data_IF_555099519524
#
_entry.id   IF_555099519524
#
_cell.length_a   1.000
_cell.length_b   1.000
_cell.length_c   1.000
_cell.angle_alpha   90.00
_cell.angle_beta   90.00
_cell.angle_gamma   90.00
#
_symmetry.space_group_name_H-M   'P 1'
#
loop_
_entity.id
_entity.type
_entity.pdbx_description
1 polymer ?
#
# COMPACT_ATOMS: atom_id res chain seq x y z
N UNK A 1 -0.97 12.80 4.68
CA UNK A 1 0.20 13.06 5.92
C UNK A 1 1.86 12.56 5.76
N UNK A 2 1.46 11.43 4.94
CA UNK A 2 2.78 10.92 4.18
C UNK A 2 3.34 11.77 3.04
N UNK A 3 2.77 12.54 2.64
CA UNK A 3 3.36 13.68 1.39
C UNK A 3 3.35 12.32 -0.01
N UNK A 4 3.97 12.50 -1.11
CA UNK A 4 3.97 11.79 -2.38
C UNK A 4 4.81 10.64 -2.58
N UNK A 5 4.36 9.95 -2.66
CA UNK A 5 5.29 8.24 -2.90
C UNK A 5 6.83 8.93 -3.39
N UNK A 6 7.54 7.93 -2.51
CA UNK A 6 9.24 7.98 -2.90
C UNK A 6 9.32 7.09 -4.01
N UNK A 7 8.70 6.26 -4.44
CA UNK A 7 8.44 4.99 -5.47
C UNK A 7 7.51 5.20 -5.74
N UNK A 8 7.01 4.42 -6.95
CA UNK A 8 5.85 3.49 -7.60
C UNK A 8 6.15 2.42 -8.77
N UNK A 9 5.93 1.30 -8.06
CA UNK A 9 6.30 0.14 -8.99
C UNK A 9 4.97 -0.27 -10.27
N UNK A 10 5.80 -1.56 -11.22
CA UNK A 10 5.04 -1.93 -12.32
C UNK A 10 3.89 -2.65 -11.95
N UNK A 11 4.14 -3.13 -10.64
CA UNK A 11 2.84 -3.73 -10.37
C UNK A 11 2.03 -3.25 -9.57
N UNK A 12 1.90 -1.51 -9.37
CA UNK A 12 1.18 -1.04 -9.19
C UNK A 12 1.50 -0.41 -7.39
N UNK A 13 2.36 -0.83 -6.31
CA UNK A 13 2.45 -0.60 -5.42
C UNK A 13 3.02 0.44 -5.45
N UNK A 14 2.28 1.72 -4.41
CA UNK A 14 3.51 3.10 -3.99
C UNK A 14 3.81 2.71 -2.78
N UNK A 15 5.09 3.56 -2.61
CA UNK A 15 5.99 3.33 -1.64
C UNK A 15 6.57 4.94 -0.55
N UNK A 16 6.54 4.81 0.33
CA UNK A 16 6.90 5.88 1.29
C UNK A 16 7.97 5.61 2.79
N UNK A 17 8.89 6.18 2.97
CA UNK A 17 9.58 5.78 3.42
C UNK A 17 9.71 7.08 4.37
N UNK A 18 10.06 6.64 5.55
CA UNK A 18 9.78 7.39 6.90
C UNK A 18 10.68 7.25 7.63
N UNK A 19 11.41 8.41 9.02
CA UNK A 19 12.55 8.01 9.71
C UNK A 19 11.45 8.28 11.10
N UNK A 20 10.72 8.16 11.04
CA UNK A 20 10.02 9.01 12.87
C UNK A 20 9.22 7.65 13.38
N UNK A 21 9.85 5.94 13.01
CA UNK A 21 8.98 4.95 13.77
C UNK A 21 9.45 4.78 15.12
N UNK A 22 8.85 4.56 15.91
CA UNK A 22 9.15 3.63 17.31
C UNK A 22 10.42 3.30 17.70
N UNK A 23 11.52 3.90 18.94
CA UNK A 23 12.80 3.52 18.72
C UNK A 23 13.69 4.04 17.62
N UNK A 24 13.42 5.45 16.57
CA UNK A 24 13.83 6.02 15.96
C UNK A 24 14.06 4.72 14.35
N UNK A 25 13.10 3.95 14.30
CA UNK A 25 13.14 3.13 13.20
C UNK A 25 12.97 3.67 11.68
N UNK A 26 13.58 3.47 10.75
CA UNK A 26 13.13 3.84 9.48
C UNK A 26 12.07 2.77 9.23
N UNK A 27 10.53 3.27 8.73
CA UNK A 27 9.44 3.10 8.51
C UNK A 27 9.24 2.38 7.16
N UNK A 28 8.61 1.45 6.68
CA UNK A 28 7.94 1.70 4.95
C UNK A 28 6.62 1.43 5.00
N UNK A 29 6.17 2.52 4.51
CA UNK A 29 4.94 2.30 3.60
C UNK A 29 4.39 2.13 2.65
N UNK A 30 3.44 0.80 2.49
CA UNK A 30 3.45 0.26 1.24
C UNK A 30 1.98 0.01 1.17
N UNK A 31 1.37 0.78 -0.26
CA UNK A 31 -0.03 0.62 -0.61
C UNK A 31 0.04 -0.46 -1.78
N UNK A 32 -0.55 -1.83 -1.46
CA UNK A 32 -0.49 -2.57 -2.30
C UNK A 32 -2.21 -2.55 -2.88
N UNK A 33 -1.25 -3.19 -4.15
CA UNK A 33 -2.28 -3.10 -5.87
C UNK A 33 -3.39 -4.06 -5.46
N UNK A 34 -4.41 -4.04 -5.90
CA UNK A 34 -5.01 -5.12 -6.13
C UNK A 34 -4.84 -6.38 -6.78
N UNK A 35 -5.44 -8.08 -6.69
CA UNK A 35 -4.83 -8.79 -7.26
C UNK A 35 -5.19 -8.79 -8.73
N UNK A 36 -4.64 -9.07 -9.67
CA UNK A 36 -4.22 -9.42 -11.03
C UNK A 36 -4.12 -7.80 -11.54
N UNK A 37 -3.58 -6.64 -10.38
CA UNK A 37 -3.19 -5.08 -11.37
C UNK A 37 -3.12 -5.08 -12.50
N UNK A 38 -3.42 -4.09 -13.48
CA UNK A 38 -2.55 -3.64 -14.44
C UNK A 38 -2.80 -2.58 -14.27
N UNK A 39 -2.07 -1.72 -14.89
CA UNK A 39 -1.66 -0.41 -14.86
C UNK A 39 -2.77 0.56 -16.06
N UNK A 40 -3.47 1.39 -15.43
CA UNK A 40 -4.56 2.09 -16.44
C UNK A 40 -3.76 2.32 -18.23
N UNK A 41 -4.77 2.12 -18.72
CA UNK A 41 -4.08 2.20 -20.70
C UNK A 41 -3.35 4.04 -20.56
N UNK A 42 -2.61 4.20 -21.23
CA UNK A 42 -2.18 5.60 -21.61
C UNK A 42 -1.27 6.31 -20.55
N UNK A 43 -1.40 5.50 -19.37
CA UNK A 43 -0.11 5.69 -17.92
C UNK A 43 1.14 4.90 -17.99
N UNK A 44 1.86 5.41 -17.87
CA UNK A 44 3.32 4.69 -16.77
C UNK A 44 3.15 4.61 -15.46
N UNK A 45 3.28 3.35 -14.53
CA UNK A 45 3.30 3.50 -13.63
C UNK A 45 3.62 4.73 -12.63
N UNK A 46 4.34 5.47 -12.70
CA UNK A 46 5.03 6.78 -12.26
C UNK A 46 3.66 8.02 -12.29
N UNK A 47 2.84 7.86 -13.37
CA UNK A 47 1.75 9.01 -13.37
C UNK A 47 0.32 8.55 -12.79
N UNK A 48 0.01 7.21 -11.90
CA UNK A 48 -0.76 6.62 -11.73
C UNK A 48 -1.37 7.62 -10.16
N UNK A 49 -0.38 7.31 -9.45
CA UNK A 49 -0.45 8.04 -8.05
C UNK A 49 -0.71 9.36 -8.50
N UNK A 50 0.04 10.39 -9.47
CA UNK A 50 -0.41 11.52 -9.52
C UNK A 50 -1.71 12.23 -10.26
N UNK A 51 -2.25 10.99 -11.24
CA UNK A 51 -3.39 11.60 -11.45
C UNK A 51 -4.68 10.82 -10.60
N UNK A 52 -4.16 10.12 -10.21
CA UNK A 52 -5.46 9.89 -8.88
C UNK A 52 -5.51 10.94 -8.40
N UNK A 53 -4.60 11.54 -7.57
CA UNK A 53 -4.58 12.57 -6.74
C UNK A 53 -5.25 13.74 -7.06
N UNK A 54 -4.74 14.22 -8.42
CA UNK A 54 -5.25 15.39 -9.24
C UNK A 54 -7.24 15.28 -9.54
N UNK A 55 -7.30 14.11 -10.09
CA UNK A 55 -8.64 13.68 -9.68
C UNK A 55 -9.72 14.07 -8.69
N UNK A 56 -9.17 13.09 -7.86
CA UNK A 56 -10.25 13.46 -6.58
C UNK A 56 -9.83 14.54 -6.10
N UNK A 57 -9.12 15.83 -6.12
CA UNK A 57 -8.38 17.05 -5.37
C UNK A 57 -9.55 17.65 -6.81
N UNK A 58 -10.01 17.31 -7.72
CA UNK A 58 -10.47 17.91 -8.35
C UNK A 58 -11.88 17.50 -7.91
N UNK A 59 -12.45 16.75 -7.52
CA UNK A 59 -13.76 16.18 -6.54
C UNK A 59 -14.37 15.78 -7.70
N UNK A 60 -13.49 14.28 -8.70
CA UNK A 60 -13.54 13.40 -9.14
C UNK A 60 -14.55 12.36 -7.93
N UNK A 61 -15.40 11.40 -8.49
CA UNK A 61 -16.14 10.36 -7.88
C UNK A 61 -15.45 9.50 -7.76
N UNK A 62 -15.10 8.88 -6.71
CA UNK A 62 -13.91 8.08 -6.07
C UNK A 62 -14.39 6.42 -6.88
N UNK A 63 -15.39 6.23 -7.02
CA UNK A 63 -15.82 5.09 -7.94
C UNK A 63 -16.20 5.01 -9.37
N UNK A 64 -15.33 6.21 -9.45
CA UNK A 64 -14.94 6.17 -11.28
C UNK A 64 -14.07 7.24 -11.75
N UNK A 65 -12.91 7.27 -11.49
CA UNK A 65 -11.86 7.86 -12.04
C UNK A 65 -11.61 7.95 -13.04
N UNK A 66 -10.98 9.29 -13.86
CA UNK A 66 -10.71 9.08 -15.10
C UNK A 66 -9.18 9.44 -15.32
N UNK A 67 -8.74 8.08 -15.76
CA UNK A 67 -7.49 7.51 -15.81
C UNK A 67 -7.02 7.06 -16.98
N UNK A 68 -5.77 8.32 -17.72
CA UNK A 68 -5.44 7.93 -19.16
C UNK A 68 -6.81 7.41 -19.86
N UNK A 69 -6.55 6.73 -20.53
CA UNK A 69 -7.55 6.42 -21.92
C UNK A 69 -8.84 5.62 -20.80
N UNK A 70 -9.00 5.60 -19.57
CA UNK A 70 -10.09 4.53 -19.19
C UNK A 70 -10.66 5.03 -18.12
N UNK A 71 -11.65 4.64 -17.21
CA UNK A 71 -12.57 4.76 -16.37
C UNK A 71 -12.26 3.69 -15.25
N UNK A 72 -11.55 4.35 -13.93
CA UNK A 72 -11.64 2.98 -12.49
C UNK A 72 -12.22 3.14 -11.58
N UNK A 73 -12.52 2.67 -10.57
CA UNK A 73 -12.68 2.88 -9.29
C UNK A 73 -11.29 3.08 -8.50
N UNK A 74 -11.47 3.59 -7.50
CA UNK A 74 -9.84 3.66 -6.71
C UNK A 74 -9.80 2.48 -5.91
N UNK A 75 -10.78 1.60 -5.94
CA UNK A 75 -10.80 0.16 -5.20
C UNK A 75 -10.48 -0.75 -5.97
N UNK A 76 -10.54 -0.66 -7.72
CA UNK A 76 -9.78 -1.06 -8.97
C UNK A 76 -8.62 -0.89 -8.85
N UNK A 77 -7.63 -0.50 -8.08
CA UNK A 77 -6.38 0.27 -8.30
C UNK A 77 -5.21 -0.66 -6.83
N UNK A 78 -6.07 -0.27 -5.37
CA UNK A 78 -5.06 -0.61 -4.37
C UNK A 78 -6.26 -1.27 -3.62
N UNK A 79 -5.55 -2.25 -2.73
CA UNK A 79 -6.48 -2.83 -1.50
C UNK A 79 -5.96 -2.35 -0.28
N UNK A 80 -4.84 -2.07 0.00
CA UNK A 80 -4.71 -1.93 1.85
C UNK A 80 -3.35 -1.31 1.63
N UNK A 81 -3.17 -0.59 2.53
CA UNK A 81 -1.59 0.07 3.21
C UNK A 81 -1.26 -0.67 4.38
N UNK A 82 -0.14 -0.98 3.85
CA UNK A 82 1.04 -1.90 4.61
C UNK A 82 2.19 -0.96 5.23
N UNK A 83 2.47 -0.76 6.88
CA UNK A 83 3.66 -0.22 7.52
C UNK A 83 4.02 -1.21 7.96
N UNK A 84 5.57 -1.28 7.82
CA UNK A 84 6.70 -2.02 8.36
C UNK A 84 8.37 -1.27 8.56
N UNK A 85 8.99 -1.89 9.47
CA UNK A 85 10.44 -1.46 9.75
C UNK A 85 11.10 -2.21 8.47
N UNK A 86 11.58 -1.94 7.26
CA UNK A 86 11.95 -2.82 6.14
C UNK A 86 13.65 -3.20 6.50
N UNK A 87 14.15 -2.95 7.36
CA UNK A 87 15.72 -3.20 7.21
C UNK A 87 16.13 -4.12 9.07
N UNK A 88 14.86 -4.79 9.48
CA UNK A 88 15.16 -5.60 10.13
C UNK A 88 14.97 -5.33 11.93
N UNK A 89 14.44 -3.72 12.01
CA UNK A 89 14.58 -2.95 12.90
C UNK A 89 13.61 -4.05 14.08
N UNK A 90 13.79 -4.60 15.46
CA UNK A 90 12.95 -5.27 15.76
C UNK A 90 11.71 -4.20 16.57
N UNK A 91 10.82 -3.59 16.07
CA UNK A 91 9.79 -3.07 16.31
C UNK A 91 8.35 -3.77 17.16
N UNK A 92 7.94 -3.62 18.34
CA UNK A 92 6.86 -4.25 18.62
C UNK A 92 5.46 -4.02 18.25
N UNK A 93 4.81 -4.56 17.49
CA UNK A 93 3.34 -4.56 17.28
C UNK A 93 2.61 -3.41 16.84
N UNK A 94 2.52 -3.37 19.48
CA UNK A 94 1.96 -2.54 20.06
C UNK A 94 1.90 -1.02 19.71
N UNK A 95 3.59 -0.92 19.06
CA UNK A 95 4.01 0.18 19.53
C UNK A 95 4.20 0.84 18.16
N UNK A 96 4.08 -0.05 17.02
CA UNK A 96 3.63 0.13 15.49
C UNK A 96 2.78 0.41 15.37
N UNK A 97 1.39 -0.12 15.80
CA UNK A 97 0.03 0.20 15.37
C UNK A 97 -0.06 1.58 16.00
N UNK A 98 -0.08 2.23 17.41
CA UNK A 98 0.51 3.00 17.95
C UNK A 98 0.69 4.38 16.91
N UNK A 99 1.82 4.17 16.72
CA UNK A 99 2.86 5.25 15.69
C UNK A 99 2.45 5.00 14.57
N UNK A 100 1.36 3.88 13.60
CA UNK A 100 0.06 4.33 12.93
C UNK A 100 -1.07 5.09 12.74
N UNK A 101 -1.33 4.54 13.89
CA UNK A 101 -2.75 5.58 14.85
C UNK A 101 -2.31 7.21 14.50
N UNK A 102 -1.21 7.37 15.26
CA UNK A 102 -0.90 8.92 15.41
C UNK A 102 -0.59 9.74 14.06
N UNK A 103 0.25 9.00 13.05
CA UNK A 103 0.91 9.25 11.77
C UNK A 103 -0.77 9.27 10.71
N UNK A 104 -1.40 8.32 11.02
CA UNK A 104 -2.73 8.42 10.22
C UNK A 104 -3.93 8.89 10.68
N UNK A 105 -4.13 9.26 11.68
CA UNK A 105 -5.59 9.79 12.73
C UNK A 105 -6.12 8.04 12.67
N UNK A 106 -5.81 7.24 12.13
CA UNK A 106 -7.36 6.12 12.60
C UNK A 106 -6.12 4.79 12.77
N UNK A 107 -6.37 4.13 13.89
CA UNK A 107 -6.10 3.05 14.04
C UNK A 107 -5.43 1.70 12.80
N UNK A 108 -4.93 0.70 12.88
CA UNK A 108 -4.73 0.07 11.71
C UNK A 108 -5.92 -1.13 11.84
N UNK A 109 -6.22 -1.80 10.88
CA UNK A 109 -7.44 -2.83 10.76
C UNK A 109 -6.98 -3.89 11.63
N UNK A 110 -5.94 -4.36 11.47
CA UNK A 110 -4.90 -5.56 11.75
C UNK A 110 -3.51 -5.15 11.92
N UNK A 111 -2.73 -5.81 13.38
CA UNK A 111 -1.28 -5.58 13.89
C UNK A 111 -0.83 -6.81 14.43
N UNK A 112 0.59 -6.98 13.97
CA UNK A 112 1.22 -8.37 13.83
C UNK A 112 2.37 -8.65 13.69
N UNK A 113 2.98 -9.57 13.62
CA UNK A 113 4.30 -10.54 12.88
C UNK A 113 3.47 -11.37 12.02
N UNK A 114 4.47 -11.11 10.77
CA UNK A 114 3.59 -12.17 9.25
C UNK A 114 5.12 -12.35 8.72
N UNK A 115 5.31 -13.26 7.96
CA UNK A 115 6.37 -13.74 7.40
C UNK A 115 5.72 -13.21 5.63
N UNK A 116 6.67 -12.25 5.57
CA UNK A 116 6.59 -11.54 4.13
C UNK A 116 6.98 -12.39 3.09
N UNK A 117 8.69 -13.35 3.79
CA UNK A 117 8.80 -14.61 2.38
C UNK A 117 7.91 -15.10 1.97
N UNK A 118 7.30 -15.78 2.99
CA UNK A 118 6.05 -16.69 2.53
C UNK A 118 4.90 -16.11 1.58
N UNK A 119 4.89 -14.89 1.97
CA UNK A 119 3.90 -14.10 1.04
C UNK A 119 4.22 -13.50 -0.54
N UNK A 120 5.16 -13.39 -0.15
CA UNK A 120 6.10 -13.14 -1.37
C UNK A 120 6.25 -13.91 -2.26
N UNK A 121 6.79 -15.88 -2.00
CA UNK A 121 6.30 -16.50 -2.70
C UNK A 121 5.33 -17.11 -3.43
N UNK A 122 4.00 -16.65 -2.02
CA UNK A 122 3.24 -16.76 -2.94
C UNK A 122 2.49 -16.37 -3.83
N UNK A 123 2.89 -14.75 -3.79
CA UNK A 123 2.62 -13.69 -4.82
C UNK A 123 3.15 -14.05 -5.83
N UNK A 124 4.58 -14.35 -5.84
CA UNK A 124 4.98 -14.83 -7.44
C UNK A 124 4.57 -16.06 -7.78
N UNK A 125 4.18 -17.14 -7.23
CA UNK A 125 3.85 -18.48 -7.48
C UNK A 125 2.79 -18.09 -8.57
N UNK A 126 1.95 -17.40 -8.22
CA UNK A 126 0.55 -17.22 -9.14
C UNK A 126 1.06 -15.81 -9.71
N UNK A 127 1.70 -15.23 -10.18
CA UNK A 127 1.94 -14.03 -11.02
C UNK A 127 0.80 -12.62 -10.75
N UNK A 128 0.90 -12.67 -9.19
CA UNK A 128 0.14 -11.70 -8.53
C UNK A 128 -1.60 -11.72 -8.90
N UNK A 129 -2.00 -13.39 -9.06
CA UNK A 129 -3.16 -13.40 -8.50
C UNK A 129 -4.15 -13.53 -7.54
N UNK A 130 -3.51 -13.52 -6.57
CA UNK A 130 -4.07 -12.99 -4.99
C UNK A 130 -3.42 -11.48 -4.42
N UNK A 131 -4.24 -10.73 -3.44
CA UNK A 131 -4.21 -10.05 -2.97
C UNK A 131 -2.84 -10.05 -1.72
N UNK A 132 -1.84 -9.15 -1.72
CA UNK A 132 -0.64 -9.21 -0.78
C UNK A 132 -1.80 -8.62 0.53
N UNK A 133 -2.56 -8.22 0.67
CA UNK A 133 -3.37 -7.70 2.14
C UNK A 133 -4.22 -8.58 2.23
N UNK A 134 -5.14 -9.54 1.56
CA UNK A 134 -5.70 -10.82 1.68
C UNK A 134 -4.51 -11.62 2.56
N UNK A 135 -2.85 -11.97 1.98
CA UNK A 135 -2.43 -12.65 2.47
C UNK A 135 -2.12 -12.71 4.11
N UNK A 136 -1.65 -10.95 4.29
CA UNK A 136 -1.24 -10.57 5.02
C UNK A 136 -2.43 -10.44 6.75
N UNK A 137 -3.85 -10.14 6.05
CA UNK A 137 -4.57 -10.02 7.09
C UNK A 137 -4.75 -12.13 7.81
N UNK A 138 -4.74 -12.63 6.66
CA UNK A 138 -4.69 -14.15 7.57
C UNK A 138 -3.74 -14.66 8.21
N UNK A 139 -2.79 -14.17 7.87
CA UNK A 139 -1.19 -14.43 8.92
C UNK A 139 -2.09 -13.68 10.40
N UNK A 140 -2.30 -12.10 10.44
CA UNK A 140 -2.58 -11.48 11.53
C UNK A 140 -3.82 -12.02 11.95
N UNK A 141 -4.70 -12.41 11.65
CA UNK A 141 -5.86 -13.24 12.05
C UNK A 141 -6.13 -14.25 12.52
N UNK A 142 -4.61 -15.57 12.50
CA UNK A 142 -4.68 -16.58 13.18
C UNK A 142 -4.12 -16.93 14.22
#
# INVERSE_FOLDING_TARGET
RLGPPVDSYVNGSQTWLTDDGPGGATLEWRLHPVARYRTPGGLSHYDVWEQVVAELSAGADPESLPLGDERRALTELWDGLECYPPYGDEVEPANLARHVSETLGDPPDVSGLVDHGTIGDEWERTNGAVSIIDLLERQLRS
#
